data_IF_106665566715
#
_entry.id   IF_106665566715
#
_cell.length_a   1.000
_cell.length_b   1.000
_cell.length_c   1.000
_cell.angle_alpha   90.00
_cell.angle_beta   90.00
_cell.angle_gamma   90.00
#
_symmetry.space_group_name_H-M   'P 1'
#
loop_
_entity.id
_entity.type
_entity.pdbx_description
1 polymer ?
#
# COMPACT_ATOMS: atom_id res chain seq x y z
N UNK A 1 -2.34 0.50 24.91
CA UNK A 1 -1.88 -0.32 23.67
C UNK A 1 -2.69 0.17 22.70
N UNK A 2 -2.64 0.38 21.43
CA UNK A 2 -3.66 0.03 20.62
C UNK A 2 -3.32 -1.05 19.73
N UNK A 3 -4.50 -1.40 19.53
CA UNK A 3 -3.76 -3.19 18.69
C UNK A 3 -4.07 -2.22 16.82
N UNK A 4 -3.01 -2.94 16.28
CA UNK A 4 -2.62 -2.66 14.97
C UNK A 4 -3.01 -3.74 13.95
N UNK A 5 -3.61 -4.04 13.20
CA UNK A 5 -3.70 -5.14 12.27
C UNK A 5 -3.59 -5.05 10.65
N UNK A 6 -2.54 -5.30 10.37
CA UNK A 6 -2.48 -5.00 8.72
C UNK A 6 -2.66 -6.12 7.96
N UNK A 7 -3.87 -6.32 7.02
CA UNK A 7 -3.85 -7.34 5.85
C UNK A 7 -3.12 -7.13 4.42
N UNK A 8 -2.51 -7.25 3.80
CA UNK A 8 -2.21 -7.32 2.91
C UNK A 8 -3.13 -7.69 1.40
N UNK A 9 -3.62 -6.64 1.15
CA UNK A 9 -4.62 -7.30 0.21
C UNK A 9 -4.03 -7.67 -1.38
N UNK A 10 -3.15 -6.94 -1.13
CA UNK A 10 -2.35 -7.45 -2.95
C UNK A 10 -0.80 -7.20 -2.74
N UNK A 11 0.17 -7.90 -2.97
CA UNK A 11 1.08 -7.77 -3.37
C UNK A 11 1.94 -7.70 -4.40
N UNK A 12 0.97 -7.72 -5.28
CA UNK A 12 1.75 -7.63 -6.89
C UNK A 12 2.15 -6.43 -7.44
N UNK A 13 2.91 -6.34 -8.84
CA UNK A 13 3.15 -5.25 -9.58
C UNK A 13 1.78 -4.84 -9.84
N UNK A 14 1.94 -3.98 -10.91
CA UNK A 14 1.05 -2.83 -11.75
C UNK A 14 0.14 -4.16 -12.90
N UNK A 15 1.33 -5.12 -13.23
CA UNK A 15 0.31 -6.57 -14.11
C UNK A 15 -0.48 -7.07 -13.63
N UNK A 16 -0.54 -7.30 -12.31
CA UNK A 16 -0.70 -8.91 -11.28
C UNK A 16 0.08 -10.01 -11.49
N UNK A 17 0.06 -10.79 -11.07
CA UNK A 17 0.17 -12.25 -11.38
C UNK A 17 -1.01 -13.25 -11.36
N UNK A 18 -1.31 -14.12 -12.45
CA UNK A 18 -0.43 -14.19 -13.81
C UNK A 18 -1.22 -12.39 -14.60
N UNK A 19 0.36 -12.36 -14.98
CA UNK A 19 -0.02 -11.43 -16.68
C UNK A 19 -0.66 -12.03 -17.16
N UNK A 20 -1.49 -11.01 -17.90
CA UNK A 20 -2.44 -11.11 -18.98
C UNK A 20 -1.58 -11.91 -20.16
N UNK A 21 -1.95 -12.91 -20.38
CA UNK A 21 -1.47 -13.92 -21.78
C UNK A 21 -0.42 -13.94 -21.68
N UNK A 22 0.69 -14.25 -20.53
CA UNK A 22 2.17 -14.87 -19.79
C UNK A 22 1.30 -16.71 -19.72
N UNK A 23 2.34 -17.38 -19.74
CA UNK A 23 2.50 -18.79 -19.47
C UNK A 23 3.64 -19.33 -18.83
N UNK A 24 4.48 -17.89 -18.42
CA UNK A 24 5.44 -18.53 -17.24
C UNK A 24 5.27 -19.65 -16.25
N UNK A 25 6.19 -20.06 -15.66
CA UNK A 25 5.96 -21.38 -14.44
C UNK A 25 5.14 -20.76 -13.28
N UNK A 26 5.67 -19.02 -12.96
CA UNK A 26 5.03 -18.06 -11.98
C UNK A 26 3.56 -18.09 -12.48
N UNK A 27 2.80 -17.61 -13.59
CA UNK A 27 1.84 -17.41 -14.34
C UNK A 27 1.02 -18.91 -14.37
N UNK A 28 1.72 -19.63 -14.37
CA UNK A 28 0.69 -20.89 -14.85
C UNK A 28 1.01 -21.93 -13.34
N UNK A 29 1.24 -21.45 -11.93
CA UNK A 29 1.52 -21.73 -10.82
C UNK A 29 0.11 -22.32 -10.46
N UNK A 30 -0.45 -24.00 -9.52
CA UNK A 30 -1.20 -23.50 -8.64
C UNK A 30 -0.95 -23.20 -7.41
N UNK A 31 -0.04 -22.56 -6.86
CA UNK A 31 0.37 -22.04 -5.57
C UNK A 31 -0.76 -20.90 -5.49
N UNK A 32 -1.49 -20.57 -4.38
CA UNK A 32 -2.10 -19.19 -4.05
C UNK A 32 -1.10 -18.33 -3.78
N UNK A 33 0.33 -18.12 -3.35
CA UNK A 33 1.21 -17.22 -2.93
C UNK A 33 1.90 -16.73 -4.35
N UNK A 34 1.42 -17.28 -5.05
CA UNK A 34 1.97 -17.18 -6.61
C UNK A 34 0.94 -15.80 -7.34
N UNK A 35 -0.35 -16.41 -6.99
CA UNK A 35 -1.62 -15.43 -7.61
C UNK A 35 -1.22 -14.10 -6.70
N UNK A 36 -1.01 -13.20 -7.71
CA UNK A 36 -0.93 -11.57 -6.71
C UNK A 36 -2.08 -10.55 -7.70
N UNK A 37 -2.78 -9.62 -6.57
CA UNK A 37 -3.55 -8.59 -6.63
C UNK A 37 -3.11 -7.33 -6.84
N UNK A 38 -3.22 -6.30 -7.63
CA UNK A 38 -2.68 -4.75 -7.14
C UNK A 38 -2.33 -4.67 -5.79
N UNK A 39 -1.33 -4.44 -5.59
CA UNK A 39 -0.36 -3.71 -4.30
C UNK A 39 -1.40 -2.90 -3.22
N UNK A 40 -1.98 -3.31 -2.63
CA UNK A 40 -3.00 -1.99 -1.51
C UNK A 40 -2.38 -3.23 -0.26
N UNK A 41 -3.14 -2.74 1.41
CA UNK A 41 -3.54 -3.23 2.49
C UNK A 41 -4.49 -2.59 3.03
N UNK A 42 -5.41 -3.03 3.79
CA UNK A 42 -6.28 -2.72 4.98
C UNK A 42 -5.60 -2.56 6.66
N UNK A 43 -5.85 -1.85 6.99
CA UNK A 43 -5.40 -1.34 8.46
C UNK A 43 -6.57 -1.32 9.51
N UNK A 44 -6.45 -1.86 10.16
CA UNK A 44 -7.22 -1.42 11.67
C UNK A 44 -6.60 -1.30 12.70
N UNK A 45 -6.68 -0.07 12.75
CA UNK A 45 -6.19 0.45 14.33
C UNK A 45 -7.25 0.98 15.46
N UNK A 46 -7.44 0.07 16.25
CA UNK A 46 -8.42 0.04 17.52
C UNK A 46 -9.69 0.04 17.20
N UNK A 47 -10.28 0.18 16.56
CA UNK A 47 -11.87 0.51 16.25
C UNK A 47 -11.64 1.31 14.57
N UNK A 48 -10.58 2.13 14.01
CA UNK A 48 -10.81 2.55 12.88
C UNK A 48 -10.35 1.63 11.83
N UNK A 49 -10.91 1.70 10.76
CA UNK A 49 -10.81 0.48 9.44
C UNK A 49 -9.92 1.58 8.17
N UNK A 50 -8.57 1.48 7.87
CA UNK A 50 -7.78 2.50 6.94
C UNK A 50 -7.72 1.57 5.86
N UNK A 51 -7.48 2.10 4.47
CA UNK A 51 -7.25 1.53 3.27
C UNK A 51 -5.89 2.21 2.87
N UNK A 52 -5.41 1.49 2.12
CA UNK A 52 -3.82 2.06 1.51
C UNK A 52 -4.50 1.90 0.35
N UNK A 53 -4.33 2.88 -0.71
CA UNK A 53 -4.52 2.43 -2.06
C UNK A 53 -5.42 2.15 -2.42
N UNK A 54 -6.37 2.20 -3.64
CA UNK A 54 -7.71 1.92 -4.10
C UNK A 54 -7.00 1.08 -5.50
N UNK A 55 -6.60 0.50 -5.86
CA UNK A 55 -5.95 -0.39 -6.94
C UNK A 55 -7.54 -0.79 -7.95
N UNK A 56 -7.05 -1.27 -9.06
CA UNK A 56 -8.51 -1.70 -9.94
C UNK A 56 -8.66 -2.98 -9.36
N UNK A 57 -7.62 -3.85 -8.94
CA UNK A 57 -8.56 -5.08 -7.54
C UNK A 57 -9.32 -4.88 -6.77
N UNK A 58 -9.19 -3.81 -6.20
CA UNK A 58 -10.22 -3.25 -4.85
C UNK A 58 -11.12 -3.99 -4.60
N UNK A 59 -12.69 -4.02 -5.45
CA UNK A 59 -13.42 -4.69 -5.33
C UNK A 59 -13.06 -6.31 -4.91
N UNK A 60 -12.87 -6.38 -5.74
CA UNK A 60 -12.38 -8.20 -5.32
C UNK A 60 -12.06 -8.44 -4.34
N UNK A 61 -10.96 -7.32 -3.63
CA UNK A 61 -10.17 -7.34 -2.59
C UNK A 61 -11.04 -7.17 -1.50
N UNK A 62 -11.61 -6.05 -1.48
CA UNK A 62 -12.88 -5.64 -0.23
C UNK A 62 -13.68 -6.95 -0.48
N UNK A 63 -14.10 -8.01 -1.17
CA UNK A 63 -14.85 -8.60 -0.81
C UNK A 63 -14.34 -10.45 -0.82
N UNK A 64 -12.89 -10.72 -1.34
CA UNK A 64 -12.20 -11.56 -0.28
C UNK A 64 -11.67 -11.19 0.76
N UNK A 65 -11.76 -10.66 1.17
CA UNK A 65 -11.06 -10.24 2.93
C UNK A 65 -11.98 -9.48 3.57
N UNK A 66 -13.78 -9.57 3.40
CA UNK A 66 -14.89 -9.00 4.03
C UNK A 66 -14.71 -7.79 4.46
N UNK A 67 -13.87 -6.60 3.64
CA UNK A 67 -13.64 -5.37 3.92
C UNK A 67 -15.46 -5.09 4.58
N UNK A 68 -15.84 -4.39 5.45
CA UNK A 68 -17.43 -3.94 5.87
C UNK A 68 -17.01 -2.48 6.30
N UNK A 69 -16.21 -1.57 6.49
CA UNK A 69 -15.95 -0.55 6.83
C UNK A 69 -14.99 -0.11 6.53
N UNK A 70 -14.88 1.91 6.20
CA UNK A 70 -13.75 2.63 5.95
C UNK A 70 -13.81 3.62 5.94
N UNK A 71 -13.05 3.96 7.23
CA UNK A 71 -13.05 5.57 7.80
C UNK A 71 -12.21 6.47 7.24
N UNK A 72 -10.99 6.00 6.00
CA UNK A 72 -10.15 6.70 5.66
C UNK A 72 -9.59 6.11 4.39
N UNK A 73 -8.92 6.46 3.67
CA UNK A 73 -7.81 6.19 2.57
C UNK A 73 -6.68 6.70 2.77
N UNK A 74 -5.30 6.53 2.76
CA UNK A 74 -3.93 6.85 2.27
C UNK A 74 -3.78 6.48 0.79
N UNK A 75 -3.39 7.33 -0.11
CA UNK A 75 -3.27 7.46 -1.25
C UNK A 75 -1.54 7.39 -0.98
N UNK A 76 -0.49 6.86 -2.13
CA UNK A 76 0.98 6.83 -2.09
C UNK A 76 1.00 7.77 -3.30
N UNK A 77 0.35 7.37 -4.37
CA UNK A 77 0.61 8.02 -5.61
C UNK A 77 -0.50 7.66 -6.66
N UNK A 78 -0.57 8.44 -7.87
CA UNK A 78 -1.82 8.20 -8.56
C UNK A 78 -1.46 7.30 -9.87
N UNK A 79 -0.53 6.39 -10.28
CA UNK A 79 -0.78 5.54 -11.28
C UNK A 79 -2.09 4.53 -10.84
N UNK A 80 -2.03 3.87 -11.91
CA UNK A 80 -3.51 3.22 -12.16
C UNK A 80 -3.80 1.87 -11.74
N UNK A 81 -2.80 1.46 -11.20
CA UNK A 81 -2.62 0.01 -10.23
C UNK A 81 -3.27 0.09 -8.39
N UNK A 82 -3.06 1.77 -8.13
CA UNK A 82 -3.00 2.13 -6.60
C UNK A 82 -4.45 3.10 -6.84
N UNK A 83 -5.40 3.67 -8.11
CA UNK A 83 -6.09 4.72 -7.90
C UNK A 83 -7.16 4.06 -8.20
N UNK A 84 -7.22 3.12 -9.75
CA UNK A 84 -8.39 3.03 -11.00
C UNK A 84 -9.52 2.41 -10.11
N UNK A 85 -9.36 1.54 -8.98
CA UNK A 85 -10.42 1.32 -8.03
C UNK A 85 -11.60 1.81 -7.31
N UNK A 86 -10.91 3.17 -7.24
CA UNK A 86 -11.98 4.17 -6.56
C UNK A 86 -13.32 4.34 -6.82
N UNK A 87 -14.02 4.29 -7.50
CA UNK A 87 -15.24 4.24 -7.92
C UNK A 87 -16.19 3.31 -6.50
N UNK A 88 -15.93 1.85 -6.66
CA UNK A 88 -16.16 1.24 -5.50
C UNK A 88 -15.82 1.44 -4.27
N UNK A 89 -15.25 2.68 -3.40
CA UNK A 89 -15.74 3.19 -2.10
C UNK A 89 -17.20 4.08 -1.98
N UNK A 90 -17.80 3.93 -3.09
CA UNK A 90 -19.69 4.51 -3.10
C UNK A 90 -20.66 3.56 -2.44
N UNK A 91 -20.01 1.86 -2.36
CA UNK A 91 -20.14 0.69 -0.98
C UNK A 91 -20.23 1.27 0.20
N UNK A 92 -18.82 1.97 0.39
CA UNK A 92 -18.86 1.92 1.72
C UNK A 92 -19.28 3.40 2.25
N UNK A 93 -19.31 4.06 1.21
CA UNK A 93 -20.18 5.39 1.44
C UNK A 93 -21.57 5.26 1.59
N UNK A 94 -22.00 4.55 0.49
CA UNK A 94 -23.85 3.94 0.86
C UNK A 94 -23.64 3.29 2.17
N UNK A 95 -23.17 2.33 2.42
CA UNK A 95 -23.26 1.65 4.00
C UNK A 95 -23.56 2.71 5.00
N UNK A 96 -22.20 3.52 5.08
CA UNK A 96 -21.83 4.05 6.45
C UNK A 96 -22.73 5.33 6.37
N UNK A 97 -23.18 6.11 5.24
CA UNK A 97 -24.24 7.47 4.72
C UNK A 97 -23.47 8.58 5.58
N UNK A 98 -21.61 8.15 4.78
CA UNK A 98 -21.00 9.30 5.00
C UNK A 98 -20.06 9.30 4.30
N UNK A 99 -19.70 10.79 3.84
CA UNK A 99 -18.15 10.65 3.23
C UNK A 99 -17.10 10.35 3.31
N UNK A 100 -16.37 9.80 2.56
CA UNK A 100 -15.10 9.32 3.15
C UNK A 100 -13.41 10.02 2.73
N UNK A 101 -13.12 10.50 3.46
CA UNK A 101 -11.87 11.25 3.66
C UNK A 101 -10.75 10.09 3.13
N UNK A 102 -9.90 11.44 2.02
CA UNK A 102 -9.24 10.99 1.33
C UNK A 102 -7.55 11.48 1.93
N UNK A 103 -6.51 10.87 1.82
CA UNK A 103 -5.11 11.67 2.28
C UNK A 103 -4.17 11.24 1.09
N UNK A 104 -3.28 11.97 0.60
CA UNK A 104 -2.52 12.28 -0.03
C UNK A 104 -1.45 13.43 -0.43
N UNK A 105 -0.29 13.09 -0.77
CA UNK A 105 0.23 14.35 -0.94
C UNK A 105 -0.71 15.39 -2.33
N UNK A 106 -0.08 16.94 -2.38
CA UNK A 106 -0.93 17.61 -2.91
C UNK A 106 -1.21 17.20 -4.47
N UNK A 107 0.11 17.01 -4.90
CA UNK A 107 0.41 16.45 -6.51
C UNK A 107 -0.04 14.78 -7.12
N UNK A 108 -0.53 14.12 -6.34
CA UNK A 108 -1.27 13.02 -5.84
C UNK A 108 -2.87 13.21 -5.77
N UNK A 109 -3.43 14.24 -4.95
CA UNK A 109 -4.59 14.45 -4.60
C UNK A 109 -5.23 15.59 -6.04
N UNK A 110 -4.74 16.35 -6.53
CA UNK A 110 -4.37 17.52 -7.19
C UNK A 110 -4.95 16.24 -8.92
N UNK A 111 -4.03 15.08 -9.17
CA UNK A 111 -4.53 14.23 -10.15
C UNK A 111 -5.56 13.52 -9.32
N UNK A 112 -5.99 12.93 -8.78
CA UNK A 112 -7.15 12.06 -8.19
C UNK A 112 -8.40 13.02 -7.91
N UNK A 113 -8.65 14.35 -8.02
CA UNK A 113 -9.51 15.26 -8.30
C UNK A 113 -9.87 15.46 -9.67
N UNK A 114 -8.95 15.53 -10.58
CA UNK A 114 -8.84 15.57 -11.58
C UNK A 114 -9.61 14.46 -12.53
N UNK A 115 -9.37 13.72 -12.33
CA UNK A 115 -9.75 11.99 -13.20
C UNK A 115 -11.08 12.18 -12.29
N UNK A 116 -11.55 11.91 -10.97
CA UNK A 116 -12.79 11.48 -10.26
C UNK A 116 -13.61 12.73 -10.03
N UNK A 117 -13.41 13.60 -10.58
CA UNK A 117 -14.16 14.89 -9.88
C UNK A 117 -15.64 14.71 -9.63
N UNK A 118 -16.20 13.41 -10.37
CA UNK A 118 -17.86 13.26 -10.23
C UNK A 118 -17.77 12.89 -8.84
N UNK A 119 -17.18 12.29 -8.21
CA UNK A 119 -16.66 11.35 -6.62
C UNK A 119 -16.42 12.71 -5.76
N UNK A 120 -16.33 13.62 -6.00
CA UNK A 120 -16.05 15.11 -4.92
C UNK A 120 -16.69 16.14 -4.99
N UNK A 121 -18.05 15.99 -5.87
CA UNK A 121 -19.11 16.47 -6.26
C UNK A 121 -19.94 16.57 -4.67
N UNK A 122 -21.23 17.79 -4.12
CA UNK A 122 -21.36 17.57 -3.05
C UNK A 122 -22.66 16.42 -2.59
N UNK A 123 -22.62 15.85 -1.59
CA UNK A 123 -23.28 14.89 -1.68
C UNK A 123 -24.96 14.61 -1.73
N UNK A 124 -25.65 13.84 -1.93
CA UNK A 124 -26.53 13.57 -2.30
C UNK A 124 -26.98 12.58 -1.49
N UNK A 125 -28.52 12.28 -1.21
CA UNK A 125 -29.43 11.08 -0.72
C UNK A 125 -29.57 9.89 -1.29
N UNK A 126 -28.88 9.83 -2.68
CA UNK A 126 -28.70 8.37 -2.98
C UNK A 126 -27.77 7.76 -3.00
N UNK A 127 -26.74 8.36 -2.43
CA UNK A 127 -25.08 7.43 -2.36
C UNK A 127 -24.55 6.63 -3.77
N UNK A 128 -25.04 7.23 -4.85
CA UNK A 128 -24.94 6.15 -6.46
C UNK A 128 -23.72 6.71 -7.09
N UNK A 129 -22.46 6.77 -5.66
CA UNK A 129 -20.90 7.67 -6.17
C UNK A 129 -20.36 7.45 -5.38
N UNK A 130 -19.56 7.33 -5.02
CA UNK A 130 -18.22 7.48 -4.61
C UNK A 130 -18.61 9.01 -3.77
N UNK A 131 -18.77 9.68 -2.36
CA UNK A 131 -18.42 11.08 -2.12
C UNK A 131 -17.05 11.56 -1.14
N UNK A 132 -16.29 11.87 -1.91
CA UNK A 132 -15.23 11.43 -1.01
C UNK A 132 -14.63 13.38 -0.53
N UNK A 133 -13.42 13.68 0.17
CA UNK A 133 -13.17 14.58 1.04
C UNK A 133 -11.85 14.28 1.04
N UNK A 134 -11.09 15.17 0.45
CA UNK A 134 -9.67 15.18 -0.01
C UNK A 134 -9.03 16.17 1.03
N UNK A 135 -8.05 15.40 1.35
CA UNK A 135 -7.24 16.33 3.34
C UNK A 135 -5.72 15.71 2.58
N UNK A 136 -5.07 17.15 2.02
CA UNK A 136 -3.92 17.27 1.89
C UNK A 136 -3.01 16.77 3.08
N UNK A 137 -1.79 16.27 2.86
CA UNK A 137 -0.60 15.28 3.91
C UNK A 137 0.36 16.23 3.37
N UNK A 138 1.27 17.08 4.13
CA UNK A 138 2.40 17.75 4.18
C UNK A 138 3.67 16.43 3.53
N UNK A 139 4.60 16.44 2.81
CA UNK A 139 5.57 15.93 2.29
C UNK A 139 6.90 16.41 3.53
N UNK A 140 6.81 16.48 4.90
CA UNK A 140 8.12 16.55 5.56
C UNK A 140 9.15 15.59 6.02
N UNK A 141 9.33 14.48 5.26
CA UNK A 141 10.31 13.77 5.47
C UNK A 141 10.26 12.91 7.01
N UNK A 142 8.97 12.89 7.54
CA UNK A 142 9.00 11.99 8.76
C UNK A 142 9.13 13.35 10.66
N UNK A 143 9.81 14.32 9.74
CA UNK A 143 10.42 15.66 10.57
C UNK A 143 8.79 15.59 11.92
N UNK A 144 7.53 15.38 11.59
CA UNK A 144 6.47 15.73 12.36
C UNK A 144 5.20 14.72 11.63
N UNK A 145 4.67 14.05 12.45
CA UNK A 145 3.37 13.16 12.84
C UNK A 145 2.19 13.78 11.62
N UNK A 146 1.78 13.37 10.07
CA UNK A 146 0.99 13.84 9.53
C UNK A 146 -0.41 13.93 9.95
N UNK A 147 -0.66 12.86 10.54
CA UNK A 147 -2.37 12.31 11.34
C UNK A 147 -1.98 11.58 12.34
N UNK A 148 -2.80 11.29 13.10
CA UNK A 148 -3.18 10.67 14.30
C UNK A 148 -4.49 9.72 13.97
N UNK A 149 -4.40 8.32 14.16
CA UNK A 149 -5.65 7.44 14.16
C UNK A 149 -5.63 6.92 15.29
N UNK A 150 -6.44 7.19 15.89
CA UNK A 150 -7.23 6.95 17.58
C UNK A 150 -5.87 7.97 18.32
N UNK A 151 -4.77 7.13 19.04
CA UNK A 151 -3.49 7.21 19.66
C UNK A 151 -2.37 6.73 18.58
N UNK A 152 -2.28 6.02 17.57
CA UNK A 152 -1.15 5.96 16.63
C UNK A 152 -0.75 6.98 15.80
N UNK A 153 0.27 7.50 15.77
CA UNK A 153 0.57 8.45 14.81
C UNK A 153 1.55 8.02 13.93
N UNK A 154 0.91 8.76 12.28
CA UNK A 154 0.98 8.79 10.89
C UNK A 154 2.07 9.12 10.70
N UNK A 155 3.44 8.81 9.66
CA UNK A 155 3.97 10.11 9.12
C UNK A 155 4.12 9.27 7.46
N UNK A 156 4.55 10.18 7.02
CA UNK A 156 4.43 9.98 5.39
C UNK A 156 6.12 10.31 5.30
N UNK A 157 6.80 10.01 4.33
CA UNK A 157 8.00 10.39 3.30
C UNK A 157 7.35 10.63 1.62
N UNK A 158 8.83 11.26 1.25
CA UNK A 158 8.54 11.14 0.16
C UNK A 158 9.94 10.19 -0.74
N UNK A 159 9.26 9.69 -1.36
CA UNK A 159 9.94 8.52 -2.28
C UNK A 159 10.17 8.52 -3.65
N UNK A 160 11.24 8.68 -4.21
CA UNK A 160 11.77 8.40 -5.52
C UNK A 160 10.94 7.22 -5.96
N UNK A 161 10.08 7.51 -7.27
CA UNK A 161 9.68 6.79 -8.32
C UNK A 161 9.81 6.81 -9.37
N UNK A 162 11.53 6.94 -9.92
CA UNK A 162 11.69 7.19 -11.07
C UNK A 162 11.65 8.46 -11.33
N UNK A 163 10.87 9.18 -12.50
CA UNK A 163 10.66 10.39 -12.49
C UNK A 163 9.26 11.24 -11.46
N UNK A 164 8.58 10.57 -11.14
CA UNK A 164 7.22 10.67 -10.21
C UNK A 164 8.14 10.76 -8.48
N UNK A 165 7.30 11.37 -7.86
CA UNK A 165 7.19 11.35 -6.42
C UNK A 165 6.08 10.55 -5.82
N UNK A 166 6.78 9.25 -5.02
CA UNK A 166 5.19 8.50 -4.16
C UNK A 166 5.68 8.96 -2.78
N UNK A 167 4.19 8.54 -2.13
CA UNK A 167 3.94 8.74 -0.70
C UNK A 167 4.67 7.51 0.09
N UNK A 168 5.40 6.98 0.68
CA UNK A 168 5.75 6.09 1.77
C UNK A 168 4.33 6.63 3.45
N UNK A 169 4.62 5.27 4.29
CA UNK A 169 4.02 5.67 5.27
C UNK A 169 4.11 4.99 6.47
N UNK A 170 4.59 5.20 7.19
CA UNK A 170 5.10 4.62 9.02
C UNK A 170 3.56 5.13 9.59
N UNK A 171 2.89 4.12 10.28
CA UNK A 171 1.70 3.85 11.06
C UNK A 171 1.90 2.53 12.34
N UNK A 172 2.42 4.11 13.18
CA UNK A 172 3.22 3.59 14.75
C UNK A 172 4.40 2.53 14.21
N UNK A 173 3.90 1.32 14.55
CA UNK A 173 5.48 0.16 14.25
C UNK A 173 5.43 -0.19 12.70
N UNK A 174 4.48 -0.07 12.44
CA UNK A 174 4.21 -0.55 11.04
C UNK A 174 4.59 0.47 9.32
N UNK A 175 5.70 -0.24 8.40
CA UNK A 175 6.05 0.78 7.91
C UNK A 175 5.50 0.44 6.16
N UNK A 176 5.07 1.20 5.38
CA UNK A 176 4.66 0.50 3.94
C UNK A 176 5.03 1.68 2.78
N UNK A 177 5.96 0.92 2.27
CA UNK A 177 7.20 1.63 1.47
C UNK A 177 6.56 0.51 -0.50
N UNK A 178 5.89 0.87 -1.05
CA UNK A 178 5.81 0.56 -2.26
C UNK A 178 6.18 1.46 -3.05
N UNK A 179 6.59 1.13 -4.78
CA UNK A 179 6.89 1.88 -5.80
C UNK A 179 7.73 2.90 -6.03
N UNK A 180 9.12 2.66 -5.27
CA UNK A 180 10.27 3.16 -5.00
C UNK A 180 11.58 2.64 -5.60
N UNK A 181 12.07 4.19 -6.00
CA UNK A 181 13.79 3.15 -6.68
C UNK A 181 15.03 3.92 -5.42
N UNK A 182 14.50 4.57 -4.30
CA UNK A 182 15.53 5.11 -3.58
C UNK A 182 14.84 5.98 -2.37
N UNK A 183 15.59 5.27 -0.97
CA UNK A 183 15.22 6.23 0.36
C UNK A 183 16.04 7.00 0.46
N UNK A 184 15.82 8.00 1.09
CA UNK A 184 16.89 9.39 1.12
C UNK A 184 17.42 8.77 2.59
N UNK A 185 18.19 9.53 2.63
CA UNK A 185 19.08 8.98 4.07
C UNK A 185 18.68 9.80 5.27
N UNK A 186 17.93 10.86 4.99
CA UNK A 186 16.82 11.53 6.07
C UNK A 186 16.00 10.92 7.00
N UNK A 187 15.36 9.92 6.15
CA UNK A 187 14.37 8.99 6.35
C UNK A 187 14.77 7.61 7.27
N UNK A 188 15.86 7.61 7.00
CA UNK A 188 16.37 6.17 8.08
C UNK A 188 16.31 6.64 9.87
N UNK A 189 16.68 7.66 10.44
CA UNK A 189 16.10 7.85 11.41
C UNK A 189 14.32 7.25 11.83
N UNK A 190 13.82 7.85 11.15
CA UNK A 190 12.14 7.51 11.37
C UNK A 190 11.94 6.03 11.07
N UNK A 191 12.89 5.19 10.84
CA UNK A 191 12.50 3.70 10.24
C UNK A 191 12.87 2.77 12.09
N UNK A 192 13.81 3.36 13.16
CA UNK A 192 13.81 2.42 13.68
C UNK A 192 12.54 1.98 14.57
N UNK A 193 13.30 0.97 14.96
CA UNK A 193 12.05 0.10 15.95
C UNK A 193 10.52 -0.20 15.31
N UNK A 194 10.98 -0.82 14.14
CA UNK A 194 9.82 -1.24 13.44
C UNK A 194 9.90 -2.98 13.79
N UNK A 195 8.30 -3.25 13.73
CA UNK A 195 7.74 -4.12 13.94
C UNK A 195 7.67 -5.20 12.54
N UNK A 196 6.98 -4.52 11.69
CA UNK A 196 6.67 -4.84 10.20
C UNK A 196 7.23 -3.61 9.55
N UNK A 197 8.23 -4.12 8.12
CA UNK A 197 8.13 -3.21 7.15
C UNK A 197 8.01 -4.04 5.70
N UNK A 198 6.98 -3.23 5.03
CA UNK A 198 6.67 -3.49 4.03
C UNK A 198 7.34 -2.73 2.47
N UNK A 199 7.87 -3.73 1.98
CA UNK A 199 9.47 -2.95 0.98
C UNK A 199 8.91 -3.46 -0.20
N UNK A 200 9.12 -3.00 -1.50
CA UNK A 200 9.12 -2.92 -2.72
C UNK A 200 10.48 -3.63 -2.99
N UNK A 201 10.05 -4.65 -3.89
CA UNK A 201 11.36 -5.54 -3.73
C UNK A 201 10.48 -6.38 -6.06
N UNK A 202 10.56 -5.25 -7.11
CA UNK A 202 10.06 -5.49 -8.29
C UNK A 202 10.30 -7.30 -8.79
N UNK A 203 11.50 -7.08 -9.23
CA UNK A 203 12.09 -7.98 -10.04
C UNK A 203 13.79 -8.12 -9.78
N UNK A 204 14.62 -9.13 -10.06
CA UNK A 204 15.61 -9.27 -10.02
C UNK A 204 16.62 -7.97 -10.30
N UNK A 205 15.97 -8.25 -12.21
CA UNK A 205 16.90 -6.92 -12.85
C UNK A 205 16.74 -5.34 -12.16
N UNK A 206 17.20 -4.49 -12.34
CA UNK A 206 17.55 -2.87 -12.21
C UNK A 206 16.02 -2.85 -12.58
N UNK A 207 15.16 -1.63 -12.56
CA UNK A 207 14.57 -0.80 -12.86
C UNK A 207 14.07 0.69 -12.58
N UNK A 208 14.42 1.33 -13.02
CA UNK A 208 13.97 2.84 -13.15
C UNK A 208 12.95 3.54 -12.16
N UNK A 209 12.22 2.65 -11.92
CA UNK A 209 11.51 3.35 -10.85
C UNK A 209 10.98 2.59 -9.84
N UNK A 210 11.72 0.99 -9.37
CA UNK A 210 11.65 0.04 -8.28
C UNK A 210 12.81 -0.39 -7.72
N UNK A 211 12.84 -0.74 -6.84
CA UNK A 211 13.91 -1.75 -6.11
C UNK A 211 14.09 -2.97 -7.12
N UNK A 212 15.13 -3.09 -7.49
CA UNK A 212 15.62 -4.75 -7.29
C UNK A 212 15.46 -5.41 -6.27
N UNK A 213 15.63 -6.82 -6.25
CA UNK A 213 15.48 -7.46 -5.28
C UNK A 213 16.96 -7.63 -4.04
N UNK A 214 18.18 -7.22 -4.80
CA UNK A 214 19.38 -7.02 -4.30
C UNK A 214 19.02 -5.66 -3.68
N UNK A 215 18.74 -4.65 -4.21
CA UNK A 215 18.76 -3.35 -3.58
C UNK A 215 17.71 -3.66 -2.38
N UNK A 216 16.17 -3.65 -2.44
CA UNK A 216 15.43 -4.41 -1.31
C UNK A 216 16.06 -4.89 -0.12
N UNK A 217 16.64 -6.06 -0.32
CA UNK A 217 17.54 -6.93 0.07
C UNK A 217 18.49 -5.85 1.23
N UNK A 218 19.57 -4.80 0.50
CA UNK A 218 20.24 -4.12 0.88
C UNK A 218 19.39 -3.05 2.13
N UNK A 219 18.41 -2.53 1.71
CA UNK A 219 17.39 -1.62 2.95
C UNK A 219 17.18 -2.41 3.95
N UNK A 220 16.71 -4.21 3.37
CA UNK A 220 16.04 -4.48 4.78
C UNK A 220 16.99 -4.43 5.33
N UNK A 221 18.45 -4.71 5.14
CA UNK A 221 19.38 -5.18 5.98
C UNK A 221 19.88 -3.91 7.15
N UNK A 222 19.52 -2.77 6.32
CA UNK A 222 19.57 -1.47 7.15
C UNK A 222 18.64 -1.41 8.01
N UNK A 223 17.51 -0.93 7.54
CA UNK A 223 16.27 -0.54 8.22
C UNK A 223 16.03 -2.10 9.60
N UNK A 224 16.61 -2.64 9.22
CA UNK A 224 16.49 -3.69 10.64
C UNK A 224 15.30 -3.59 11.10
N UNK A 225 13.71 -3.73 10.64
CA UNK A 225 12.92 -4.17 10.95
C UNK A 225 12.37 -5.84 11.76
N UNK A 226 11.80 -5.79 12.46
CA UNK A 226 11.70 -7.82 13.62
C UNK A 226 11.20 -8.18 12.26
N UNK A 227 10.56 -7.90 11.40
CA UNK A 227 9.95 -8.74 10.19
C UNK A 227 10.05 -7.75 8.94
N UNK A 228 10.47 -8.43 7.91
CA UNK A 228 10.23 -7.33 6.31
C UNK A 228 9.55 -8.61 5.47
N UNK A 229 8.63 -7.76 4.88
CA UNK A 229 7.75 -8.41 4.15
C UNK A 229 7.89 -7.46 2.66
N UNK A 230 8.19 -8.65 1.38
CA UNK A 230 8.97 -7.75 0.30
C UNK A 230 7.37 -7.82 -0.82
N UNK A 231 6.75 -6.51 -0.94
CA UNK A 231 5.69 -6.45 -2.08
C UNK A 231 6.19 -5.71 -3.49
N UNK A 232 4.90 -5.42 -4.13
CA UNK A 232 4.72 -4.98 -5.20
C UNK A 232 5.78 -5.52 -6.85
N UNK A 233 5.37 -7.35 -6.76
CA UNK A 233 6.33 -7.90 -6.90
C UNK A 233 5.84 -8.52 -8.35
N UNK A 234 6.67 -8.64 -9.10
CA UNK A 234 6.46 -9.20 -10.47
C UNK A 234 5.86 -10.60 -10.78
N UNK A 235 5.36 -10.93 -11.54
CA UNK A 235 5.80 -12.84 -12.01
C UNK A 235 7.10 -13.31 -12.42
N UNK A 236 7.93 -12.57 -12.66
CA UNK A 236 9.17 -13.11 -12.00
C UNK A 236 9.96 -13.10 -11.26
N UNK A 237 9.48 -13.01 -9.74
CA UNK A 237 9.39 -13.79 -8.75
C UNK A 237 8.67 -14.84 -8.28
N UNK A 238 8.99 -15.72 -8.07
CA UNK A 238 8.58 -17.17 -8.04
C UNK A 238 8.47 -16.61 -6.56
N UNK A 239 7.14 -16.99 -5.73
CA UNK A 239 7.27 -16.90 -3.87
C UNK A 239 8.32 -17.91 -3.65
N UNK A 240 8.69 -19.22 -3.71
CA UNK A 240 9.45 -20.13 -2.64
C UNK A 240 10.70 -19.89 -3.22
N UNK A 241 10.95 -19.36 -4.29
CA UNK A 241 12.76 -19.29 -4.82
C UNK A 241 12.83 -17.53 -4.51
N UNK A 242 12.05 -16.57 -4.94
CA UNK A 242 12.51 -15.72 -3.71
C UNK A 242 12.54 -15.82 -2.10
N UNK A 243 11.84 -16.31 -1.66
CA UNK A 243 12.00 -16.88 -0.17
C UNK A 243 13.02 -17.60 0.33
N UNK A 244 13.78 -18.64 -0.54
CA UNK A 244 15.09 -19.10 -0.43
C UNK A 244 15.78 -17.95 -0.36
N UNK A 245 15.89 -17.06 -1.04
CA UNK A 245 17.05 -16.04 -1.05
C UNK A 245 16.96 -14.76 0.37
N UNK A 246 15.90 -14.71 0.63
CA UNK A 246 15.90 -13.66 1.49
C UNK A 246 16.40 -13.82 2.62
N UNK A 247 16.96 -12.66 3.47
CA UNK A 247 17.81 -11.86 4.08
C UNK A 247 16.91 -12.68 5.43
N UNK A 248 18.02 -13.11 6.92
CA UNK A 248 17.17 -13.15 7.66
C UNK A 248 15.84 -11.99 8.60
N UNK A 249 14.50 -12.80 8.89
CA UNK A 249 13.65 -11.92 9.05
C UNK A 249 12.95 -11.44 7.63
N UNK A 250 13.15 -11.78 6.82
CA UNK A 250 12.33 -10.90 5.48
C UNK A 250 11.85 -12.35 4.61
N UNK A 251 10.60 -11.95 4.25
CA UNK A 251 9.98 -12.76 3.20
C UNK A 251 9.36 -12.22 2.30
N UNK A 252 8.73 -13.15 1.36
CA UNK A 252 7.81 -12.61 0.33
C UNK A 252 6.51 -12.26 0.78
N UNK A 253 5.88 -11.29 0.72
CA UNK A 253 4.24 -11.43 1.03
C UNK A 253 3.38 -12.29 0.18
N UNK A 254 2.00 -12.30 0.13
CA UNK A 254 1.34 -12.35 -0.32
C UNK A 254 -0.09 -12.23 -0.03
N UNK A 255 -0.98 -12.21 -0.73
CA UNK A 255 -2.06 -11.77 -0.68
C UNK A 255 -2.92 -12.30 0.37
N UNK A 256 -3.45 -11.76 1.34
CA UNK A 256 -4.41 -12.10 2.36
C UNK A 256 -3.56 -12.60 4.05
N UNK A 257 -1.87 -12.09 3.60
CA UNK A 257 -1.40 -12.01 4.73
C UNK A 257 -1.20 -10.83 5.58
N UNK A 258 -1.66 -11.33 6.90
CA UNK A 258 -1.86 -10.51 8.52
C UNK A 258 -0.94 -10.60 9.25
N UNK A 259 -0.73 -9.47 9.48
CA UNK A 259 0.03 -8.78 10.46
C UNK A 259 -0.30 -8.30 11.71
N UNK A 260 0.45 -8.65 13.21
CA UNK A 260 -0.26 -7.94 14.14
C UNK A 260 0.33 -7.19 14.85
N UNK A 261 0.51 -5.90 15.48
CA UNK A 261 1.72 -4.71 16.06
C UNK A 261 0.71 -4.42 17.15
N UNK A 262 1.18 -3.35 17.97
CA UNK A 262 0.12 -2.62 19.06
C UNK A 262 1.20 -1.63 19.03
N UNK A 263 0.94 -0.53 19.32
CA UNK A 263 1.54 0.99 19.77
C UNK A 263 0.89 1.42 21.25
#
# INVERSE_FOLDING_TARGET
MTQITLTVLGCGSSSGTPVIGCECATCTSSDPKNRRTRCSAHIQIGKQHWQIDTGTDFYHQALQYQLSHIDGVLYTHPHADHLNGIDDLRAFCYKQRAPIPIYGHRDTLANICSRFDYAFLEQNNHWNRPVLRAHELPLNQGQSRVLTIEDVPVWQFAVSHGSWTSSAYRIGNIAWFTDLNHIDESIFPHLQGLDYLFLDCLMDTSYPSHLSTKQAFAYAERIQAKHTYFIHMTHKQEYHNLKQRCPKNCEPAYDGLVVHSSY
#
